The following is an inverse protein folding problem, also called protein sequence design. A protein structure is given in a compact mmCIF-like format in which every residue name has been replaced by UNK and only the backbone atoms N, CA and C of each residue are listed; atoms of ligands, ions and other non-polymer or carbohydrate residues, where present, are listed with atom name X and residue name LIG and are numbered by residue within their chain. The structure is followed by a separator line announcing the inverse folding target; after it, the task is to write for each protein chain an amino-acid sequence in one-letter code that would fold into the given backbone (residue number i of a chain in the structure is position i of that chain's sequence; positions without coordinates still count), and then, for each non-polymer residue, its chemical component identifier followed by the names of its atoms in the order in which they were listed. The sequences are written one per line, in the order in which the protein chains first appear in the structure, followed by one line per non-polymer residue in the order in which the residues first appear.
data_IF_733122407904
#
_entry.id   IF_733122407904
#
_cell.length_a   1.000
_cell.length_b   1.000
_cell.length_c   1.000
_cell.angle_alpha   90.00
_cell.angle_beta   90.00
_cell.angle_gamma   90.00
#
_symmetry.space_group_name_H-M   'P 1'
#
loop_
_entity.id
_entity.type
_entity.pdbx_description
1 polymer ?
#
# COMPACT_ATOMS: atom_id res chain seq x y z
N UNK A 1 -17.47 17.54 7.54
CA UNK A 1 -15.84 17.18 9.14
C UNK A 1 -16.14 15.84 9.56
N UNK A 2 -15.80 15.00 8.91
CA UNK A 2 -16.07 13.80 9.46
C UNK A 2 -14.32 13.21 10.57
N UNK A 3 -13.55 14.35 10.64
CA UNK A 3 -12.25 14.12 11.62
C UNK A 3 -12.97 14.40 12.95
N UNK A 4 -12.18 13.44 13.83
CA UNK A 4 -12.21 13.26 15.18
C UNK A 4 -11.22 14.52 15.98
N UNK A 5 -11.68 14.94 17.04
CA UNK A 5 -10.62 16.40 17.14
C UNK A 5 -9.33 15.66 18.12
N UNK A 6 -9.23 14.25 17.88
CA UNK A 6 -8.01 13.73 18.31
C UNK A 6 -7.44 12.43 17.65
N UNK A 7 -7.22 12.13 15.97
CA UNK A 7 -7.10 11.17 15.29
C UNK A 7 -6.16 10.19 15.53
N UNK A 8 -4.98 10.28 16.28
CA UNK A 8 -4.38 9.14 17.23
C UNK A 8 -4.73 8.35 18.00
N UNK A 9 -5.58 9.14 19.11
CA UNK A 9 -5.78 8.46 20.21
C UNK A 9 -7.48 7.52 20.18
N UNK A 10 -8.05 8.62 18.83
CA UNK A 10 -9.60 7.38 18.19
C UNK A 10 -9.01 6.04 17.85
N UNK A 11 -7.74 6.00 17.42
CA UNK A 11 -7.68 4.62 16.51
C UNK A 11 -6.78 3.99 17.80
N UNK A 12 -7.90 2.62 18.21
CA UNK A 12 -7.27 1.70 19.22
C UNK A 12 -6.01 0.67 18.81
N UNK A 13 -6.61 0.48 17.57
CA UNK A 13 -5.78 -0.41 17.16
C UNK A 13 -4.64 -0.43 16.78
N UNK A 14 -3.22 -0.74 16.65
CA UNK A 14 -1.68 -0.45 16.19
C UNK A 14 -1.52 -0.63 15.03
N UNK A 15 -2.13 -1.73 14.56
CA UNK A 15 -1.81 -2.41 13.59
C UNK A 15 -2.65 -3.56 12.54
N UNK A 16 -3.15 -3.33 11.82
CA UNK A 16 -4.35 -3.90 10.96
C UNK A 16 -4.15 -4.79 9.67
N UNK A 17 -4.48 -5.71 9.83
CA UNK A 17 -4.34 -7.14 8.72
C UNK A 17 -5.45 -7.80 8.44
N UNK A 18 -5.86 -7.55 7.11
CA UNK A 18 -7.66 -8.73 7.39
C UNK A 18 -6.98 -8.96 5.29
N UNK A 19 -7.17 -9.88 5.43
CA UNK A 19 -7.58 -10.44 4.12
C UNK A 19 -6.58 -11.90 3.68
N UNK A 20 -6.78 -12.51 2.53
CA UNK A 20 -6.13 -13.53 1.92
C UNK A 20 -4.81 -13.41 2.61
N UNK A 21 -4.20 -14.78 3.57
CA UNK A 21 -3.16 -15.11 3.68
C UNK A 21 -2.71 -16.52 3.33
N UNK A 22 -3.34 -17.53 2.37
CA UNK A 22 -2.62 -18.12 1.41
C UNK A 22 -3.03 -18.24 0.32
N UNK A 23 -2.01 -17.93 -0.89
CA UNK A 23 -2.25 -17.93 -2.22
C UNK A 23 -0.94 -18.13 -3.00
N UNK A 24 -0.82 -19.49 -3.70
CA UNK A 24 0.54 -20.17 -4.25
C UNK A 24 1.68 -20.03 -3.39
N UNK A 25 2.62 -19.94 -4.04
CA UNK A 25 4.08 -19.86 -3.86
C UNK A 25 4.48 -18.57 -2.60
N UNK A 26 4.00 -17.47 -2.80
CA UNK A 26 4.17 -16.57 -1.60
C UNK A 26 3.54 -16.51 -0.63
N UNK A 27 2.41 -17.27 -0.35
CA UNK A 27 1.45 -16.98 0.91
C UNK A 27 2.66 -17.43 1.83
N UNK A 28 3.73 -17.30 2.08
CA UNK A 28 5.00 -17.90 2.99
C UNK A 28 4.99 -16.48 3.97
N UNK A 29 5.49 -15.37 3.17
CA UNK A 29 5.26 -14.07 3.95
C UNK A 29 4.01 -14.14 4.92
N UNK A 30 2.96 -13.79 4.35
CA UNK A 30 1.89 -13.71 5.47
C UNK A 30 2.07 -14.56 6.08
N UNK A 31 1.83 -15.98 5.93
CA UNK A 31 1.67 -17.16 6.56
C UNK A 31 3.01 -17.18 7.98
N UNK A 32 4.05 -16.91 7.70
CA UNK A 32 5.62 -16.21 8.75
C UNK A 32 4.51 -14.73 9.52
N UNK A 33 4.18 -14.04 9.01
CA UNK A 33 3.43 -12.33 9.93
C UNK A 33 2.18 -13.58 10.97
N UNK A 34 1.10 -13.91 10.16
CA UNK A 34 0.24 -14.37 10.86
C UNK A 34 1.39 -15.15 12.67
N UNK A 35 2.07 -15.94 12.26
CA UNK A 35 2.59 -16.53 13.31
C UNK A 35 3.64 -15.42 14.15
N UNK A 36 4.31 -14.21 13.68
CA UNK A 36 4.76 -13.31 14.32
C UNK A 36 3.51 -12.58 15.38
N UNK A 37 2.93 -11.75 14.56
CA UNK A 37 1.54 -10.70 15.26
C UNK A 37 1.07 -11.47 15.87
N UNK A 38 0.83 -12.95 15.77
CA UNK A 38 -0.13 -13.01 16.80
C UNK A 38 0.11 -13.43 18.56
N UNK A 39 -0.65 -12.62 19.49
CA UNK A 39 -0.69 -12.38 20.54
C UNK A 39 -0.18 -10.81 20.99
N UNK A 40 -0.32 -10.15 20.17
CA UNK A 40 -0.24 -8.23 20.42
C UNK A 40 -1.76 -8.02 20.57
N UNK A 41 -2.23 -7.80 21.89
CA UNK A 41 -3.96 -7.51 21.62
C UNK A 41 -4.26 -5.91 20.89
N UNK A 42 -3.12 -5.53 20.50
CA UNK A 42 -3.53 -4.17 19.74
C UNK A 42 -2.93 -4.04 18.17
N UNK A 43 -3.02 -5.26 18.21
CA UNK A 43 -2.54 -5.78 16.47
C UNK A 43 -4.14 -6.56 15.70
N UNK A 44 -4.47 -6.09 14.72
CA UNK A 44 -5.57 -7.24 14.09
C UNK A 44 -4.69 -7.89 12.96
N UNK A 45 -4.45 -9.01 12.97
CA UNK A 45 -4.10 -10.35 12.32
C UNK A 45 -5.38 -11.72 11.68
N UNK A 46 -5.84 -10.95 10.40
CA UNK A 46 -7.23 -11.43 10.19
C UNK A 46 -7.03 -12.56 8.72
N UNK A 47 -7.15 -14.08 8.96
CA UNK A 47 -7.21 -14.38 7.12
C UNK A 47 -8.69 -14.57 6.79
N UNK A 48 -8.97 -13.56 5.61
CA UNK A 48 -10.35 -13.60 5.30
C UNK A 48 -10.48 -13.44 3.74
N UNK A 49 -11.82 -14.30 3.13
CA UNK A 49 -12.30 -13.97 1.80
C UNK A 49 -13.31 -12.51 1.63
N UNK A 50 -13.05 -12.21 0.50
CA UNK A 50 -13.84 -10.92 -0.02
C UNK A 50 -14.99 -11.51 -0.43
N UNK A 51 -15.61 -11.16 0.91
CA UNK A 51 -17.18 -10.66 0.99
C UNK A 51 -17.66 -9.39 0.72
N UNK A 52 -19.34 -9.19 0.49
CA UNK A 52 -19.48 -7.53 1.28
C UNK A 52 -19.41 -7.48 2.50
N UNK A 53 -19.73 -8.28 3.50
CA UNK A 53 -19.32 -7.91 4.71
C UNK A 53 -18.06 -7.68 5.41
N UNK A 54 -17.18 -8.54 4.98
CA UNK A 54 -15.64 -8.65 4.75
C UNK A 54 -15.24 -7.63 4.20
N UNK A 55 -15.45 -6.68 3.22
CA UNK A 55 -14.92 -5.46 2.88
C UNK A 55 -15.78 -4.36 3.68
N UNK A 56 -16.70 -4.04 4.27
CA UNK A 56 -17.48 -3.45 5.37
C UNK A 56 -16.41 -3.20 6.53
N UNK A 57 -16.27 -4.85 7.01
CA UNK A 57 -15.53 -4.72 8.31
C UNK A 57 -13.98 -4.69 7.88
N UNK A 58 -13.27 -4.76 7.13
CA UNK A 58 -11.74 -4.38 6.71
C UNK A 58 -11.60 -2.82 6.52
N UNK A 59 -12.93 -2.12 5.74
CA UNK A 59 -12.78 -0.27 5.94
C UNK A 59 -12.95 0.07 7.80
N UNK A 60 -13.77 -0.79 7.98
CA UNK A 60 -14.17 -0.25 9.57
C UNK A 60 -12.61 -0.24 10.14
N UNK A 61 -12.06 -2.01 10.29
CA UNK A 61 -11.08 -2.10 10.93
C UNK A 61 -9.74 -0.90 10.40
N UNK A 62 -9.52 -0.47 9.07
CA UNK A 62 -8.39 0.73 8.46
C UNK A 62 -9.06 1.18 9.15
N UNK A 63 -10.18 2.32 9.75
CA UNK A 63 -10.55 3.81 9.74
C UNK A 63 -10.17 3.49 11.31
N UNK A 64 -10.48 2.03 12.19
CA UNK A 64 -10.09 2.60 13.94
C UNK A 64 -8.49 2.05 14.12
N UNK A 65 -7.64 2.12 13.07
CA UNK A 65 -6.05 1.55 13.31
C UNK A 65 -5.34 2.65 12.74
N UNK A 66 -4.19 2.75 13.71
CA UNK A 66 -3.14 3.94 13.61
C UNK A 66 -2.45 3.48 11.96
N UNK A 67 -2.16 2.02 11.76
CA UNK A 67 -1.30 1.73 10.97
C UNK A 67 -1.93 -0.09 10.30
N UNK A 68 -1.89 0.19 8.74
CA UNK A 68 -2.65 -0.76 7.63
C UNK A 68 -1.24 -1.67 6.88
N UNK A 69 -0.88 -2.91 7.50
CA UNK A 69 -0.31 -3.73 7.40
C UNK A 69 -0.27 -4.00 5.87
N UNK A 70 0.85 -3.29 5.32
CA UNK A 70 0.62 -4.09 3.72
C UNK A 70 1.91 -4.72 3.46
N UNK A 71 1.85 -6.47 3.29
CA UNK A 71 2.82 -7.04 2.75
C UNK A 71 2.37 -7.49 1.20
N UNK A 72 3.47 -7.23 0.31
CA UNK A 72 3.63 -7.36 -0.78
C UNK A 72 2.91 -8.75 -1.05
N UNK A 73 2.88 -9.28 -2.00
CA UNK A 73 1.97 -10.78 -3.02
C UNK A 73 2.12 -10.64 -4.42
N UNK A 74 1.85 -11.67 -4.88
CA UNK A 74 2.28 -11.94 -6.13
C UNK A 74 1.96 -11.22 -7.27
N UNK A 75 0.91 -10.23 -6.89
CA UNK A 75 1.04 -8.93 -8.13
C UNK A 75 0.53 -7.63 -7.28
N UNK A 76 0.98 -6.66 -7.73
CA UNK A 76 0.73 -4.99 -7.18
C UNK A 76 -0.33 -4.77 -7.14
N UNK A 77 -1.58 -5.54 -8.06
CA UNK A 77 -3.21 -5.67 -7.92
C UNK A 77 -3.87 -5.49 -6.60
N UNK A 78 -3.39 -5.46 -5.24
CA UNK A 78 -4.12 -5.88 -4.00
C UNK A 78 -4.17 -4.10 -3.84
N UNK A 79 -5.81 -4.59 -3.72
CA UNK A 79 -6.78 -3.01 -3.29
C UNK A 79 -6.42 -3.08 -1.41
N UNK A 80 -5.82 -3.28 -1.06
CA UNK A 80 -5.36 -3.41 0.12
C UNK A 80 -4.54 -1.63 0.42
N UNK A 81 -3.60 -1.34 -0.45
CA UNK A 81 -2.94 -0.13 -0.35
C UNK A 81 -3.72 0.95 -0.77
N UNK A 82 -4.67 1.00 -1.50
CA UNK A 82 -5.63 1.92 -1.80
C UNK A 82 -7.09 2.01 -0.71
N UNK A 83 -7.62 0.66 -0.15
CA UNK A 83 -8.28 0.79 0.66
C UNK A 83 -7.49 1.40 1.88
N UNK A 84 -6.69 1.27 2.46
CA UNK A 84 -5.53 2.22 3.18
C UNK A 84 -5.56 3.15 3.35
N UNK A 85 -5.36 3.82 2.20
CA UNK A 85 -5.20 5.19 1.80
C UNK A 85 -6.54 5.88 2.10
N UNK A 86 -7.27 5.17 1.34
CA UNK A 86 -8.52 6.13 1.29
C UNK A 86 -9.29 6.03 2.82
N UNK A 87 -9.19 4.62 3.59
CA UNK A 87 -9.64 5.03 4.77
C UNK A 87 -8.34 6.02 5.92
N UNK A 88 -7.22 6.49 5.37
CA UNK A 88 -6.57 7.34 6.27
C UNK A 88 -5.79 6.62 7.25
N UNK A 89 -5.27 5.58 6.96
CA UNK A 89 -4.70 4.22 7.74
C UNK A 89 -3.30 4.23 7.17
N UNK A 90 -2.10 4.84 7.78
CA UNK A 90 -1.00 5.08 7.54
C UNK A 90 -0.64 3.11 7.08
N UNK A 91 -0.22 3.38 5.95
CA UNK A 91 0.42 2.02 5.18
C UNK A 91 1.72 1.83 5.94
N UNK A 92 2.19 0.90 6.15
CA UNK A 92 3.09 -0.32 6.49
C UNK A 92 3.25 -1.35 5.66
N UNK A 93 4.06 -1.28 4.56
CA UNK A 93 4.18 -1.08 3.60
C UNK A 93 5.74 -2.42 3.49
N UNK A 94 5.63 -3.82 3.35
CA UNK A 94 6.68 -4.80 3.53
C UNK A 94 6.89 -5.55 2.25
N UNK A 95 7.92 -4.96 1.48
CA UNK A 95 8.71 -5.49 0.22
C UNK A 95 10.52 -4.66 0.41
N UNK A 96 10.77 -5.47 -0.92
CA UNK A 96 11.83 -5.35 -0.86
C UNK A 96 12.51 -4.53 -2.85
N UNK A 97 11.04 -4.60 -2.91
CA UNK A 97 11.04 -4.70 -4.84
C UNK A 97 10.04 -4.10 -5.42
N UNK A 98 8.46 -3.91 -4.70
CA UNK A 98 7.73 -3.86 -4.70
C UNK A 98 7.61 -2.17 -5.45
N UNK A 99 7.16 -1.63 -6.97
CA UNK A 99 6.89 -0.32 -7.30
C UNK A 99 5.32 0.40 -6.91
N UNK A 100 5.49 1.34 -6.26
CA UNK A 100 4.14 1.86 -5.62
C UNK A 100 3.11 2.43 -6.71
N UNK A 101 2.06 2.71 -6.52
CA UNK A 101 1.15 3.33 -7.66
C UNK A 101 1.64 5.02 -7.89
N UNK A 102 1.65 5.72 -8.65
CA UNK A 102 1.92 7.29 -8.13
C UNK A 102 3.76 7.36 -7.61
N UNK A 103 4.46 6.37 -7.66
CA UNK A 103 5.81 6.54 -6.67
C UNK A 103 6.62 7.76 -6.97
N UNK A 104 6.77 7.97 -8.42
CA UNK A 104 7.46 9.03 -9.16
C UNK A 104 6.77 10.32 -8.50
N UNK A 105 5.34 10.54 -8.38
CA UNK A 105 4.74 11.57 -8.13
C UNK A 105 4.85 11.82 -6.86
N UNK A 106 4.30 10.74 -6.15
CA UNK A 106 4.15 10.72 -4.70
C UNK A 106 5.28 10.42 -3.80
N UNK A 107 5.83 11.27 -2.47
CA UNK A 107 6.99 10.35 -1.79
C UNK A 107 6.33 9.86 -0.64
N UNK A 108 6.08 8.29 -0.94
CA UNK A 108 5.72 7.98 0.23
C UNK A 108 6.11 7.81 1.82
N UNK A 109 7.54 8.10 1.42
CA UNK A 109 8.35 8.01 2.89
C UNK A 109 7.54 9.04 3.66
N UNK A 110 6.78 10.23 3.37
CA UNK A 110 5.99 10.94 3.58
C UNK A 110 4.68 10.91 4.93
N UNK A 111 4.39 9.36 4.23
CA UNK A 111 2.86 9.36 4.83
C UNK A 111 3.35 7.25 4.94
N UNK A 112 3.90 6.95 4.79
CA UNK A 112 4.35 5.53 4.95
C UNK A 112 5.39 5.02 5.61
N UNK A 113 5.07 3.81 5.94
CA UNK A 113 6.22 3.03 6.80
C UNK A 113 6.99 1.71 6.08
N UNK A 114 7.88 1.48 5.75
CA UNK A 114 8.69 0.68 5.34
C UNK A 114 9.66 -0.25 6.10
N UNK A 115 9.03 -1.94 5.52
CA UNK A 115 10.27 -2.91 6.15
C UNK A 115 10.33 -3.66 5.21
N UNK A 116 11.70 -4.41 4.95
CA UNK A 116 12.09 -4.94 4.15
C UNK A 116 11.74 -6.50 4.33
N UNK A 117 11.30 -7.64 3.19
CA UNK A 117 10.89 -8.74 4.34
C UNK A 117 11.60 -9.46 5.35
N UNK A 118 12.99 -9.42 5.17
CA UNK A 118 13.99 -9.95 6.51
C UNK A 118 13.62 -9.31 7.88
N UNK A 119 12.96 -7.87 7.91
CA UNK A 119 13.62 -7.53 9.08
C UNK A 119 11.71 -7.14 9.30
N UNK A 120 10.60 -7.35 8.78
CA UNK A 120 9.11 -7.75 9.04
C UNK A 120 9.22 -9.36 9.75
N UNK A 121 10.34 -10.23 9.26
CA UNK A 121 10.09 -11.25 9.47
C UNK A 121 11.04 -11.68 11.17
N UNK A 122 11.34 -10.45 11.71
CA UNK A 122 12.07 -10.16 13.16
C UNK A 122 11.29 -10.27 13.95
N UNK A 123 10.62 -11.46 14.32
CA UNK A 123 9.70 -11.33 15.87
C UNK A 123 9.61 -9.99 16.57
N UNK A 124 9.13 -9.37 17.19
CA UNK A 124 8.49 -8.14 17.70
C UNK A 124 9.75 -7.01 17.24
N UNK A 125 10.00 -7.09 16.01
CA UNK A 125 10.56 -5.96 15.25
C UNK A 125 9.81 -4.91 14.60
N UNK A 126 8.77 -5.00 13.81
CA UNK A 126 8.16 -4.49 13.75
C UNK A 126 7.30 -3.90 14.58
N UNK A 127 6.48 -4.26 15.38
CA UNK A 127 5.52 -3.99 16.19
C UNK A 127 6.48 -2.90 17.35
N UNK A 128 7.52 -3.01 17.60
CA UNK A 128 8.33 -2.22 18.75
C UNK A 128 8.70 -1.12 17.91
N UNK A 129 8.77 -1.08 16.58
CA UNK A 129 9.49 0.29 16.18
C UNK A 129 8.37 1.39 15.78
N UNK A 130 6.70 0.73 15.33
CA UNK A 130 5.70 1.38 15.45
C UNK A 130 5.18 1.80 16.64
N UNK A 131 5.15 1.35 17.19
CA UNK A 131 4.85 2.04 18.74
C UNK A 131 6.36 3.12 19.50
N UNK A 132 7.57 2.99 18.65
CA UNK A 132 8.48 4.22 19.03
C UNK A 132 8.08 5.21 17.94
N UNK A 133 7.35 5.15 17.41
CA UNK A 133 7.29 6.11 16.38
C UNK A 133 6.23 7.61 17.19
N UNK A 134 6.72 8.53 17.21
CA UNK A 134 5.57 10.03 18.26
C UNK A 134 4.80 9.59 17.72
N UNK A 135 3.56 10.44 18.46
CA UNK A 135 2.30 11.22 17.94
C UNK A 135 2.40 12.06 17.05
N UNK A 136 3.90 12.56 16.78
CA UNK A 136 3.45 14.19 15.85
C UNK A 136 4.07 13.47 14.85
N UNK A 137 4.86 12.63 14.81
CA UNK A 137 5.44 12.35 13.41
C UNK A 137 3.94 11.34 12.72
N UNK A 138 3.17 10.19 13.69
CA UNK A 138 2.27 9.80 12.85
C UNK A 138 1.41 10.67 12.45
N UNK A 139 0.43 12.03 13.19
CA UNK A 139 -0.12 12.93 12.77
C UNK A 139 0.49 13.50 10.98
N UNK A 140 2.04 13.92 11.35
CA UNK A 140 2.33 14.53 9.94
C UNK A 140 2.03 13.02 9.06
N UNK A 141 2.17 11.99 8.91
CA UNK A 141 2.20 11.12 8.14
C UNK A 141 0.26 11.13 7.87
N UNK A 142 -0.31 11.09 8.94
CA UNK A 142 -1.87 11.23 8.79
C UNK A 142 -2.55 12.40 7.73
N UNK A 143 -1.86 13.58 8.25
CA UNK A 143 -2.59 14.95 7.36
C UNK A 143 -1.77 14.59 6.05
N UNK A 144 -0.29 14.02 5.93
CA UNK A 144 -0.36 14.14 4.37
C UNK A 144 -0.74 12.95 3.47
N UNK A 145 -1.19 11.87 4.36
CA UNK A 145 -2.36 11.00 3.59
C UNK A 145 -3.73 11.28 3.12
N UNK A 146 -4.32 12.22 3.99
CA UNK A 146 -5.02 12.72 3.21
C UNK A 146 -5.19 13.57 2.10
N UNK A 147 -3.79 14.12 2.30
CA UNK A 147 -4.05 15.19 1.33
C UNK A 147 -3.54 14.62 -0.22
N UNK A 148 -2.96 13.42 -0.22
CA UNK A 148 -3.02 12.03 -1.11
C UNK A 148 -3.96 11.38 -1.72
N UNK A 149 -5.08 11.09 -0.69
CA UNK A 149 -5.63 10.46 -0.97
C UNK A 149 -6.88 10.81 -2.14
N UNK A 150 -6.77 11.79 -2.52
CA UNK A 150 -7.63 11.78 -3.92
C UNK A 150 -6.91 11.97 -5.26
N UNK A 151 -5.52 11.71 -5.04
CA UNK A 151 -5.08 11.39 -5.91
C UNK A 151 -5.30 9.82 -6.04
N UNK A 152 -5.91 9.47 -5.78
CA UNK A 152 -6.56 7.62 -5.90
C UNK A 152 -8.10 7.06 -6.29
N UNK A 153 -8.66 8.32 -6.13
CA UNK A 153 -10.28 8.51 -6.09
C UNK A 153 -10.59 8.59 -7.54
N UNK A 154 -11.67 7.97 -7.89
CA UNK A 154 -11.95 8.34 -9.26
C UNK A 154 -12.98 9.13 -9.58
N UNK A 155 -13.29 9.88 -10.17
CA UNK A 155 -13.98 11.70 -9.92
C UNK A 155 -14.35 11.76 -11.58
N UNK A 156 -16.24 11.66 -11.51
CA UNK A 156 -16.35 12.40 -12.97
C UNK A 156 -17.61 13.63 -12.23
N UNK A 157 -17.07 14.80 -13.51
CA UNK A 157 -16.00 14.77 -14.50
C UNK A 157 -14.58 14.79 -13.36
N UNK A 158 -13.54 14.42 -14.41
CA UNK A 158 -12.24 14.29 -14.02
C UNK A 158 -11.92 15.49 -13.25
N UNK A 159 -11.29 15.79 -12.24
CA UNK A 159 -10.43 16.61 -11.54
C UNK A 159 -9.39 16.61 -11.55
N UNK A 160 -8.68 18.09 -11.29
CA UNK A 160 -7.04 18.28 -10.98
C UNK A 160 -6.44 17.56 -10.34
N UNK A 161 -5.08 16.12 -10.55
CA UNK A 161 -4.57 15.33 -10.22
C UNK A 161 -4.96 14.32 -9.39
N UNK A 162 -6.47 14.11 -9.58
CA UNK A 162 -7.71 12.70 -9.49
C UNK A 162 -7.01 11.53 -10.12
N UNK A 163 -7.32 10.33 -9.80
CA UNK A 163 -7.10 8.60 -10.01
C UNK A 163 -6.80 9.47 -11.58
N UNK A 164 -7.39 9.53 -12.61
CA UNK A 164 -7.72 10.11 -14.04
C UNK A 164 -6.54 10.42 -14.44
N UNK A 165 -6.35 11.69 -13.86
CA UNK A 165 -4.97 12.56 -14.01
C UNK A 165 -3.38 12.09 -13.57
N UNK A 166 -4.01 11.28 -12.96
CA UNK A 166 -2.61 10.43 -12.01
C UNK A 166 -1.80 9.40 -12.86
N UNK A 167 -3.07 8.77 -13.25
CA UNK A 167 -2.79 7.46 -14.86
C UNK A 167 -2.41 8.32 -16.02
N UNK A 168 -2.22 9.01 -16.30
CA UNK A 168 -2.71 9.62 -17.40
C UNK A 168 -0.70 10.51 -17.39
N UNK A 169 -0.34 10.96 -16.58
CA UNK A 169 0.91 11.12 -15.89
C UNK A 169 1.97 10.27 -15.86
N UNK A 170 1.43 9.48 -15.54
CA UNK A 170 2.07 8.48 -15.40
C UNK A 170 2.62 7.21 -16.48
N UNK A 171 1.52 7.27 -17.53
CA UNK A 171 1.68 6.69 -18.91
C UNK A 171 2.29 8.01 -19.73
N UNK A 172 2.46 9.40 -19.60
CA UNK A 172 3.73 10.10 -20.58
C UNK A 172 4.65 9.91 -19.88
N UNK A 173 4.87 9.37 -18.49
CA UNK A 173 6.22 9.73 -18.34
C UNK A 173 6.77 8.31 -18.42
N UNK A 174 6.07 6.93 -18.16
CA UNK A 174 6.90 5.99 -18.95
C UNK A 174 6.90 5.51 -20.66
N UNK A 175 5.86 6.20 -21.35
CA UNK A 175 5.93 5.86 -22.75
C UNK A 175 7.03 6.23 -23.31
N UNK A 176 8.28 6.98 -23.20
CA UNK A 176 8.93 7.74 -23.83
C UNK A 176 10.35 6.74 -23.39
N UNK A 177 10.29 6.30 -22.59
CA UNK A 177 11.09 4.30 -22.15
C UNK A 177 11.35 3.55 -23.44
N UNK A 178 9.99 3.20 -23.05
CA UNK A 178 9.42 2.13 -23.82
C UNK A 178 9.32 1.93 -25.28
N UNK A 179 9.54 3.12 -25.81
CA UNK A 179 8.93 3.86 -27.21
C UNK A 179 11.04 3.70 -27.52
N UNK A 180 11.34 4.15 -26.93
CA UNK A 180 12.94 3.94 -26.98
C UNK A 180 13.57 2.41 -27.28
N UNK A 181 13.05 1.73 -26.44
CA UNK A 181 13.31 0.21 -26.20
C UNK A 181 12.68 -0.58 -27.27
N UNK A 182 11.77 -0.19 -27.59
CA UNK A 182 10.94 -1.04 -28.90
C UNK A 182 11.87 -0.75 -30.41
N UNK A 183 12.04 0.90 -30.05
CA UNK A 183 12.78 0.82 -31.37
C UNK A 183 14.63 0.75 -31.72
N UNK A 184 14.99 0.56 -30.50
CA UNK A 184 16.53 -0.16 -30.65
C UNK A 184 16.18 -1.53 -30.99
N UNK A 185 14.76 -2.61 -30.18
CA UNK A 185 14.88 -3.78 -30.89
C UNK A 185 14.37 -3.49 -31.87
N UNK A 186 14.10 -3.14 -32.59
CA UNK A 186 13.64 -3.07 -34.33
C UNK A 186 14.84 -3.03 -35.01
N UNK A 187 15.59 -2.15 -34.92
CA UNK A 187 17.29 -1.51 -35.42
C UNK A 187 17.78 -3.17 -35.68
N UNK A 188 17.64 -3.97 -34.48
CA UNK A 188 18.57 -5.05 -34.03
C UNK A 188 18.10 -6.11 -34.98
N UNK A 189 16.74 -6.32 -35.31
CA UNK A 189 16.17 -7.39 -36.50
C UNK A 189 16.65 -7.37 -37.95
N UNK A 190 17.79 -8.27 -37.99
CA UNK A 190 18.64 -8.56 -39.35
C UNK A 190 17.04 -8.97 -40.02
N UNK A 191 16.63 -8.50 -41.28
CA UNK A 191 15.60 -8.97 -42.21
C UNK A 191 16.26 -9.75 -42.74
N UNK A 192 15.57 -11.44 -43.07
CA UNK A 192 15.81 -12.42 -43.65
C UNK A 192 15.54 -12.09 -45.04
N UNK A 193 16.55 -11.06 -45.63
CA UNK A 193 16.26 -10.79 -47.45
C UNK A 193 16.65 -11.56 -48.19
N UNK A 194 16.66 -12.74 -47.80
CA UNK A 194 16.96 -14.26 -48.88
C UNK A 194 15.46 -14.90 -48.66
N UNK A 195 14.41 -14.52 -48.35
CA UNK A 195 12.96 -15.50 -48.06
C UNK A 195 12.06 -14.89 -49.29
#
# INVERSE_FOLDING_TARGET
DDDPPDPYNSRTTLLFFRGRTVRKSEGVVRAKLVKILKGYEDVHYEASYATGDSIKASSQGMRSSKFCLNPAGDTPSSNRLFDAIVSHCVPVIVSDKIELPFEDELDYNKFSVFFSIEEALVPGYMVEHLRKIPKEKWLEMWRRLKEVAHHFEYQYPPKKDDAVNMIWKQVQHKVPAERLAVNRARRLKVPDWWR
#
